data_IF_481335521074
#
_entry.id   IF_481335521074
#
_cell.length_a   1.000
_cell.length_b   1.000
_cell.length_c   1.000
_cell.angle_alpha   90.00
_cell.angle_beta   90.00
_cell.angle_gamma   90.00
#
_symmetry.space_group_name_H-M   'P 1'
#
loop_
_entity.id
_entity.type
_entity.pdbx_description
1 polymer ?
#
# COMPACT_ATOMS: atom_id res chain seq x y z
N UNK A 1 18.86 -56.36 -52.74
CA UNK A 1 18.53 -54.82 -52.96
C UNK A 1 17.47 -54.41 -51.67
N UNK A 2 16.71 -55.23 -51.73
CA UNK A 2 15.85 -54.62 -50.26
C UNK A 2 16.29 -54.01 -49.00
N UNK A 3 17.17 -55.15 -48.89
CA UNK A 3 17.79 -55.32 -47.18
C UNK A 3 18.37 -53.93 -47.63
N UNK A 4 18.84 -53.34 -48.48
CA UNK A 4 20.19 -52.41 -48.61
C UNK A 4 19.40 -51.29 -48.19
N UNK A 5 17.91 -50.93 -49.27
CA UNK A 5 17.16 -50.01 -49.42
C UNK A 5 16.59 -49.74 -48.29
N UNK A 6 16.08 -50.65 -47.10
CA UNK A 6 14.82 -51.03 -46.23
C UNK A 6 16.23 -50.16 -45.00
N UNK A 7 16.99 -50.69 -44.95
CA UNK A 7 18.21 -49.66 -44.07
C UNK A 7 18.53 -48.57 -44.50
N UNK A 8 18.97 -47.92 -45.98
CA UNK A 8 18.68 -46.59 -45.97
C UNK A 8 17.53 -45.90 -45.85
N UNK A 9 16.39 -46.44 -45.80
CA UNK A 9 15.10 -45.77 -45.34
C UNK A 9 15.39 -46.06 -44.03
N UNK A 10 15.44 -46.73 -42.87
CA UNK A 10 16.03 -46.51 -41.48
C UNK A 10 16.58 -45.49 -40.82
N UNK A 11 17.78 -45.31 -41.86
CA UNK A 11 19.39 -44.35 -41.59
C UNK A 11 18.96 -42.85 -42.00
N UNK A 12 17.62 -42.55 -43.32
CA UNK A 12 16.88 -41.31 -43.58
C UNK A 12 16.22 -40.87 -42.16
N UNK A 13 15.45 -41.93 -41.57
CA UNK A 13 14.36 -41.48 -40.40
C UNK A 13 15.61 -40.79 -39.62
N UNK A 14 16.01 -41.77 -39.30
CA UNK A 14 17.03 -41.19 -38.05
C UNK A 14 17.72 -40.17 -38.14
N UNK A 15 17.98 -39.88 -39.41
CA UNK A 15 18.79 -38.61 -39.86
C UNK A 15 17.50 -37.46 -39.83
N UNK A 16 16.40 -37.38 -40.19
CA UNK A 16 15.58 -36.02 -39.93
C UNK A 16 14.95 -36.18 -38.31
N UNK A 17 15.13 -36.97 -37.54
CA UNK A 17 14.88 -37.51 -36.40
C UNK A 17 15.69 -36.04 -35.44
N UNK A 18 16.81 -36.29 -36.14
CA UNK A 18 18.25 -35.86 -35.69
C UNK A 18 18.41 -34.65 -35.86
N UNK A 19 17.91 -34.12 -37.09
CA UNK A 19 17.82 -32.50 -37.74
C UNK A 19 16.97 -31.99 -36.39
N UNK A 20 15.61 -32.49 -36.48
CA UNK A 20 14.49 -31.93 -35.91
C UNK A 20 14.78 -31.38 -34.11
N UNK A 21 15.58 -32.74 -34.10
CA UNK A 21 16.34 -32.28 -32.08
C UNK A 21 17.00 -31.34 -32.36
N UNK A 22 18.48 -31.61 -33.04
CA UNK A 22 18.96 -30.35 -33.36
C UNK A 22 18.27 -28.64 -33.79
N UNK A 23 17.28 -28.67 -34.52
CA UNK A 23 16.72 -27.45 -34.84
C UNK A 23 15.70 -27.06 -33.44
N UNK A 24 15.18 -27.83 -32.95
CA UNK A 24 14.23 -27.46 -31.10
C UNK A 24 15.56 -26.87 -30.56
N UNK A 25 16.82 -27.68 -30.31
CA UNK A 25 17.42 -27.27 -29.28
C UNK A 25 18.84 -25.61 -29.68
N UNK A 26 18.40 -25.83 -31.26
CA UNK A 26 19.22 -24.61 -31.31
C UNK A 26 18.20 -23.73 -31.49
N UNK A 27 16.83 -23.72 -31.62
CA UNK A 27 15.16 -23.07 -31.06
C UNK A 27 15.30 -21.99 -29.56
N UNK A 28 15.84 -23.44 -28.87
CA UNK A 28 15.28 -22.98 -27.27
C UNK A 28 16.71 -22.19 -26.97
N UNK A 29 17.56 -22.71 -27.22
CA UNK A 29 18.80 -21.48 -27.30
C UNK A 29 18.92 -20.28 -27.53
N UNK A 30 18.51 -19.94 -28.95
CA UNK A 30 18.42 -18.35 -28.84
C UNK A 30 17.37 -17.74 -28.07
N UNK A 31 16.11 -18.67 -27.92
CA UNK A 31 14.74 -18.12 -26.89
C UNK A 31 15.38 -17.86 -25.93
N UNK A 32 16.11 -19.29 -24.90
CA UNK A 32 16.92 -18.25 -23.55
C UNK A 32 18.18 -17.00 -23.73
N UNK A 33 18.35 -16.86 -24.92
CA UNK A 33 19.65 -16.42 -25.05
C UNK A 33 18.52 -14.83 -25.46
N UNK A 34 17.55 -14.76 -26.19
CA UNK A 34 16.98 -13.59 -25.66
C UNK A 34 16.32 -13.21 -24.00
N UNK A 35 15.63 -13.96 -24.17
CA UNK A 35 14.82 -14.31 -22.72
C UNK A 35 16.44 -13.69 -21.44
N UNK A 36 17.57 -13.89 -21.81
CA UNK A 36 18.43 -13.73 -20.78
C UNK A 36 19.15 -12.12 -21.25
N UNK A 37 18.73 -11.81 -21.90
CA UNK A 37 19.45 -10.46 -22.84
C UNK A 37 17.80 -9.61 -21.76
N UNK A 38 16.67 -9.83 -22.33
CA UNK A 38 15.65 -9.65 -21.67
C UNK A 38 15.74 -9.10 -20.02
N UNK A 39 16.10 -10.38 -19.62
CA UNK A 39 16.95 -10.43 -18.15
C UNK A 39 17.79 -9.06 -17.86
N UNK A 40 18.73 -8.74 -18.40
CA UNK A 40 19.37 -7.69 -18.25
C UNK A 40 18.90 -6.51 -18.07
N UNK A 41 17.23 -6.23 -18.80
CA UNK A 41 16.63 -5.29 -18.59
C UNK A 41 16.05 -5.38 -16.97
N UNK A 42 15.81 -6.24 -16.11
CA UNK A 42 15.57 -7.15 -14.83
C UNK A 42 16.62 -6.01 -13.90
N UNK A 43 18.18 -5.82 -14.41
CA UNK A 43 19.11 -4.60 -13.90
C UNK A 43 18.23 -3.12 -13.72
N UNK A 44 17.86 -2.88 -12.69
CA UNK A 44 17.93 -1.40 -12.34
C UNK A 44 18.46 -0.65 -12.56
N UNK A 45 18.07 0.69 -13.33
CA UNK A 45 18.84 1.23 -14.21
C UNK A 45 19.70 2.17 -13.37
N UNK A 46 20.44 2.56 -13.42
CA UNK A 46 21.35 3.57 -13.02
C UNK A 46 21.11 4.72 -12.19
N UNK A 47 19.81 4.96 -13.51
CA UNK A 47 18.77 6.20 -12.65
C UNK A 47 17.56 5.58 -12.01
N UNK A 48 16.93 4.62 -11.99
CA UNK A 48 16.15 4.18 -10.83
C UNK A 48 16.53 3.45 -9.66
N UNK A 49 18.07 2.96 -9.72
CA UNK A 49 19.08 2.77 -8.87
C UNK A 49 18.90 4.29 -7.86
N UNK A 50 19.24 5.28 -8.51
CA UNK A 50 19.65 6.75 -7.94
C UNK A 50 18.40 6.84 -7.39
N UNK A 51 17.09 6.53 -7.80
CA UNK A 51 16.32 7.30 -7.35
C UNK A 51 15.36 6.36 -6.17
N UNK A 52 15.78 5.15 -6.10
CA UNK A 52 15.67 4.52 -4.86
C UNK A 52 16.05 5.01 -3.83
N UNK A 53 17.16 5.48 -4.06
CA UNK A 53 18.60 5.71 -2.88
C UNK A 53 18.25 7.11 -2.30
N UNK A 54 17.84 7.87 -3.37
CA UNK A 54 16.88 9.13 -2.84
C UNK A 54 15.76 9.10 -2.07
N UNK A 55 15.00 8.27 -2.67
CA UNK A 55 13.57 7.90 -2.07
C UNK A 55 13.72 7.17 -0.56
N UNK A 56 14.63 5.88 -0.69
CA UNK A 56 15.58 5.81 0.85
C UNK A 56 15.97 6.67 1.81
N UNK A 57 16.78 7.58 1.38
CA UNK A 57 16.86 8.38 2.02
C UNK A 57 15.80 9.18 2.88
N UNK A 58 15.01 10.25 1.92
CA UNK A 58 13.73 10.36 2.50
C UNK A 58 12.78 9.84 3.44
N UNK A 59 12.67 8.69 3.23
CA UNK A 59 11.58 8.22 3.92
C UNK A 59 12.79 7.39 5.69
N UNK A 60 14.08 7.35 5.59
CA UNK A 60 14.59 7.38 6.78
C UNK A 60 14.42 8.68 7.71
N UNK A 61 14.64 9.59 6.91
CA UNK A 61 14.46 11.11 7.61
C UNK A 61 13.18 11.16 8.39
N UNK A 62 12.19 10.87 7.05
CA UNK A 62 10.36 10.95 7.98
C UNK A 62 10.35 10.13 9.01
N UNK A 63 11.41 8.94 8.84
CA UNK A 63 10.90 8.12 10.59
C UNK A 63 11.78 8.47 11.43
N UNK A 64 12.93 8.87 11.45
CA UNK A 64 13.22 9.90 12.16
C UNK A 64 12.86 10.83 12.87
N UNK A 65 12.19 11.52 12.24
CA UNK A 65 11.26 13.12 12.75
C UNK A 65 10.40 12.84 13.25
N UNK A 66 9.12 11.39 12.64
CA UNK A 66 8.45 10.90 13.44
C UNK A 66 8.37 10.06 14.69
N UNK A 67 9.97 9.47 15.00
CA UNK A 67 10.11 9.12 16.12
C UNK A 67 10.30 9.56 17.04
N UNK A 68 11.49 10.67 16.75
CA UNK A 68 11.10 11.75 18.03
C UNK A 68 9.67 13.06 18.07
N UNK A 69 8.88 12.46 16.95
CA UNK A 69 7.88 13.48 17.49
C UNK A 69 6.93 12.41 18.49
N UNK A 70 6.88 11.10 18.49
CA UNK A 70 6.81 9.97 19.26
C UNK A 70 7.37 10.25 20.81
N UNK A 71 8.35 10.54 20.49
CA UNK A 71 9.31 10.47 22.07
C UNK A 71 8.88 11.59 23.23
N UNK A 72 8.67 12.67 21.94
CA UNK A 72 8.44 14.04 22.76
C UNK A 72 6.97 14.14 23.26
N UNK A 73 5.96 13.14 22.16
CA UNK A 73 4.48 13.40 23.10
C UNK A 73 4.64 12.09 24.45
N UNK A 74 5.65 10.65 24.49
CA UNK A 74 5.58 10.11 25.32
C UNK A 74 5.98 10.95 26.98
N UNK A 75 6.93 11.40 26.79
CA UNK A 75 7.51 12.30 27.68
C UNK A 75 7.04 13.14 28.14
N UNK A 76 5.95 13.69 27.44
CA UNK A 76 4.59 15.08 27.95
C UNK A 76 3.66 13.97 29.02
N UNK A 77 4.12 12.62 28.95
CA UNK A 77 3.34 11.65 30.02
C UNK A 77 1.92 11.26 29.50
N UNK A 78 1.25 10.32 30.30
CA UNK A 78 -0.10 9.70 29.95
C UNK A 78 -1.20 10.90 29.89
N UNK A 79 -0.82 11.75 30.12
CA UNK A 79 -2.16 13.33 30.24
C UNK A 79 -1.83 13.78 29.22
N UNK A 80 -1.04 13.72 28.09
CA UNK A 80 -0.77 14.28 27.12
C UNK A 80 -2.31 14.52 26.23
N UNK A 81 -3.55 15.14 26.53
CA UNK A 81 -4.71 15.41 25.23
C UNK A 81 -4.38 16.11 24.85
N UNK A 82 -3.86 15.54 23.14
CA UNK A 82 -4.24 16.66 21.96
C UNK A 82 -5.12 17.65 21.93
N UNK A 83 -6.32 17.28 22.62
CA UNK A 83 -6.98 18.79 22.55
C UNK A 83 -7.06 19.64 23.73
N UNK A 84 -6.33 19.60 24.48
CA UNK A 84 -6.28 20.76 25.52
C UNK A 84 -4.92 21.36 25.42
N UNK A 85 -4.04 21.24 23.86
CA UNK A 85 -3.33 22.20 23.01
C UNK A 85 -4.44 22.76 22.65
N UNK A 86 -5.80 23.27 22.13
CA UNK A 86 -6.59 23.96 21.79
C UNK A 86 -7.03 25.15 22.49
N UNK A 87 -7.22 24.06 24.02
CA UNK A 87 -7.66 25.19 25.56
C UNK A 87 -6.65 26.08 25.91
N UNK A 88 -6.32 26.97 25.42
CA UNK A 88 -5.52 27.70 26.07
C UNK A 88 -5.37 28.25 27.76
N UNK A 89 -6.65 27.92 28.42
CA UNK A 89 -7.31 27.93 29.82
C UNK A 89 -6.89 27.01 30.61
N UNK A 90 -6.84 25.71 30.18
CA UNK A 90 -6.07 24.17 30.65
C UNK A 90 -4.75 24.19 31.02
N UNK A 91 -3.70 24.81 30.74
CA UNK A 91 -2.02 25.10 30.74
C UNK A 91 -1.80 26.19 31.96
N UNK A 92 -2.68 27.19 31.86
CA UNK A 92 -2.51 28.46 32.74
C UNK A 92 -2.59 27.99 34.09
N UNK A 93 -1.63 27.45 34.95
CA UNK A 93 -1.69 27.10 36.57
C UNK A 93 -2.06 27.87 37.39
N UNK A 94 -2.76 28.73 37.29
CA UNK A 94 -3.06 29.88 38.24
C UNK A 94 -4.70 29.34 38.82
N UNK A 95 -5.11 28.50 39.41
CA UNK A 95 -6.10 28.34 40.07
C UNK A 95 -6.30 29.37 41.22
N UNK A 96 -6.72 30.42 40.93
CA UNK A 96 -6.96 31.75 41.42
C UNK A 96 -8.80 31.20 41.97
N UNK A 97 -9.32 32.08 42.77
CA UNK A 97 -10.92 31.21 43.08
C UNK A 97 -11.58 31.07 42.13
N UNK A 98 -11.97 29.91 41.91
CA UNK A 98 -13.29 29.40 40.77
C UNK A 98 -14.61 30.49 41.15
N UNK A 99 -15.01 31.11 40.86
CA UNK A 99 -16.50 31.79 40.80
C UNK A 99 -17.28 30.21 41.38
N UNK A 100 -17.88 29.85 42.20
CA UNK A 100 -19.19 28.94 42.00
C UNK A 100 -19.61 28.41 41.17
N UNK A 101 -19.78 27.78 39.85
CA UNK A 101 -20.29 27.63 38.66
C UNK A 101 -22.02 27.64 39.24
N UNK A 102 -22.81 28.89 38.32
CA UNK A 102 -24.48 28.48 38.79
C UNK A 102 -24.75 27.03 38.38
N UNK A 103 -25.78 26.82 39.78
CA UNK A 103 -26.52 25.52 39.74
C UNK A 103 -27.76 25.96 39.04
N UNK A 104 -27.77 25.43 36.95
CA UNK A 104 -28.91 26.19 36.26
C UNK A 104 -29.81 24.83 36.61
N UNK A 105 -31.21 24.70 37.48
CA UNK A 105 -32.19 24.48 37.15
C UNK A 105 -32.50 23.95 35.90
N UNK A 106 -32.41 22.98 35.76
CA UNK A 106 -33.46 22.80 34.01
C UNK A 106 -34.42 23.42 33.93
N UNK A 107 -34.83 23.79 32.19
CA UNK A 107 -35.88 24.22 31.51
C UNK A 107 -35.39 24.03 29.97
N UNK A 108 -35.86 23.33 29.47
CA UNK A 108 -35.72 23.48 27.99
C UNK A 108 -34.45 22.85 26.95
N UNK A 109 -34.45 21.41 26.82
CA UNK A 109 -33.60 21.25 25.96
C UNK A 109 -34.10 21.51 24.65
N UNK A 110 -32.94 22.78 23.97
CA UNK A 110 -32.66 23.27 22.63
C UNK A 110 -31.80 22.48 22.09
N UNK A 111 -32.05 21.34 21.95
CA UNK A 111 -31.36 20.47 20.79
C UNK A 111 -30.75 21.59 19.74
N UNK A 112 -29.84 21.70 19.31
CA UNK A 112 -29.02 22.03 18.21
C UNK A 112 -29.36 21.61 17.14
N UNK A 113 -30.70 21.96 16.25
CA UNK A 113 -31.16 21.47 15.40
C UNK A 113 -30.53 20.38 14.58
N UNK A 114 -30.27 19.12 15.07
CA UNK A 114 -29.50 17.95 13.77
C UNK A 114 -30.90 17.85 12.62
N UNK A 115 -30.17 18.39 11.45
CA UNK A 115 -31.26 18.23 10.32
C UNK A 115 -30.91 16.63 9.98
N UNK A 116 -31.83 15.72 10.38
CA UNK A 116 -31.46 14.38 10.45
C UNK A 116 -32.15 14.28 8.72
N UNK A 117 -31.18 13.79 8.02
CA UNK A 117 -31.28 12.97 6.95
C UNK A 117 -30.11 12.26 6.95
N UNK A 118 -30.25 10.71 7.61
CA UNK A 118 -30.82 9.79 7.50
C UNK A 118 -29.21 8.89 6.55
N UNK A 119 -29.33 7.63 7.98
CA UNK A 119 -28.43 6.32 7.43
C UNK A 119 -27.20 6.62 8.07
N UNK A 120 -26.51 6.89 9.33
CA UNK A 120 -25.15 7.16 9.84
C UNK A 120 -25.18 5.20 9.98
N UNK A 121 -25.00 4.32 8.55
CA UNK A 121 -24.42 2.94 8.70
C UNK A 121 -23.22 3.11 8.79
N UNK A 122 -22.53 1.87 9.41
CA UNK A 122 -21.26 1.84 9.92
C UNK A 122 -20.25 2.22 9.33
N UNK A 123 -19.30 3.04 9.19
CA UNK A 123 -18.31 3.49 7.88
C UNK A 123 -17.36 2.39 8.29
N UNK A 124 -17.19 1.88 6.89
CA UNK A 124 -16.24 0.65 5.93
C UNK A 124 -14.67 1.06 6.10
N UNK A 125 -13.82 0.26 6.23
CA UNK A 125 -12.58 0.37 5.96
C UNK A 125 -12.04 -0.31 4.80
N UNK A 126 -11.71 0.22 3.76
CA UNK A 126 -11.19 0.02 2.40
C UNK A 126 -10.38 -1.40 2.92
N UNK A 127 -10.28 -2.11 2.13
CA UNK A 127 -8.91 -3.82 1.81
C UNK A 127 -8.01 -3.64 1.65
N UNK A 128 -8.03 -2.24 0.50
CA UNK A 128 -6.81 -1.99 0.03
C UNK A 128 -5.71 -0.89 0.40
N UNK A 129 -6.18 0.10 1.18
CA UNK A 129 -5.73 1.39 1.47
C UNK A 129 -6.25 1.64 3.22
N UNK A 130 -6.98 0.80 3.29
CA UNK A 130 -7.49 1.49 5.34
C UNK A 130 -8.45 2.12 5.04
N UNK A 131 -8.45 3.42 4.07
CA UNK A 131 -9.04 4.47 4.58
C UNK A 131 -10.79 4.20 5.04
N UNK A 132 -11.19 4.77 6.21
CA UNK A 132 -12.42 4.71 6.44
C UNK A 132 -13.85 5.08 5.74
N UNK A 133 -14.23 4.92 4.51
CA UNK A 133 -15.31 5.28 4.20
C UNK A 133 -16.85 5.60 4.32
N UNK A 134 -17.04 6.49 4.04
CA UNK A 134 -18.68 6.87 4.38
C UNK A 134 -19.81 5.53 3.74
N UNK A 135 -20.76 5.17 4.55
CA UNK A 135 -21.67 3.93 4.10
C UNK A 135 -22.54 4.12 2.72
N UNK A 136 -22.85 5.22 2.45
CA UNK A 136 -23.08 4.91 0.81
C UNK A 136 -22.50 4.91 0.00
N UNK A 137 -20.98 5.21 0.36
CA UNK A 137 -19.87 4.18 -0.98
C UNK A 137 -19.80 3.52 -1.16
N UNK A 138 -20.04 2.70 -2.54
CA UNK A 138 -19.57 1.56 -2.81
C UNK A 138 -18.03 1.13 -3.77
N UNK A 139 -17.08 1.95 -3.65
CA UNK A 139 -15.84 2.13 -4.03
C UNK A 139 -15.03 3.11 -3.32
N UNK A 140 -14.17 3.02 -2.75
CA UNK A 140 -12.65 3.63 -1.68
C UNK A 140 -12.89 5.08 -2.13
N UNK A 141 -13.01 6.19 -1.37
CA UNK A 141 -12.81 7.27 -2.18
C UNK A 141 -11.48 7.74 -2.53
N UNK A 142 -10.61 7.40 -1.56
CA UNK A 142 -8.97 7.66 -1.21
C UNK A 142 -8.01 6.95 -3.05
N UNK A 143 -8.82 5.26 -3.08
CA UNK A 143 -8.40 4.22 -4.41
C UNK A 143 -8.93 3.98 -5.19
N UNK A 144 -10.49 4.39 -5.08
CA UNK A 144 -11.55 3.46 -5.85
C UNK A 144 -11.86 2.01 -6.02
N UNK A 145 -11.36 1.81 -4.81
CA UNK A 145 -11.38 0.39 -4.61
C UNK A 145 -13.05 -0.26 -4.50
N UNK A 146 -13.31 -1.22 -5.13
CA UNK A 146 -14.48 -2.05 -4.72
C UNK A 146 -14.68 -1.89 -3.34
N UNK A 147 -16.03 -1.79 -2.85
CA UNK A 147 -16.67 -2.07 -1.47
C UNK A 147 -16.60 -4.04 -1.44
N UNK A 148 -17.78 -4.14 -2.76
CA UNK A 148 -17.80 -5.67 -2.53
C UNK A 148 -17.19 -6.01 -3.93
N UNK A 149 -17.19 -7.25 -4.30
CA UNK A 149 -16.38 -7.85 -5.44
C UNK A 149 -17.75 -8.82 -5.52
#
# INVERSE_FOLDING_TARGET
MERLWHELELKKKKLEKLKEEVNEMESDLTRRRLERSSSASQIPSIEEMKQLRCKNRSLQIDIDCLTKEIDLLQTRGPHFNPSAIHNFYDNIGFLGPVPPKPKDVGTKAVKPLAEQEEDEGTQWSCTACTFLNHPALNRCEQCEFPRHF
#
